data_IF_597269127420
#
_entry.id   IF_597269127420
#
_cell.length_a   1.000
_cell.length_b   1.000
_cell.length_c   1.000
_cell.angle_alpha   90.00
_cell.angle_beta   90.00
_cell.angle_gamma   90.00
#
_symmetry.space_group_name_H-M   'P 1'
#
loop_
_entity.id
_entity.type
_entity.pdbx_description
1 polymer ?
#
# COMPACT_ATOMS: atom_id res chain seq x y z
N UNK A 1 -21.56 -20.87 0.93
CA UNK A 1 -22.36 -20.19 1.96
C UNK A 1 -21.84 -18.73 1.21
N UNK A 2 -23.37 -17.89 1.14
CA UNK A 2 -22.66 -16.86 0.59
C UNK A 2 -22.08 -15.72 1.84
N UNK A 3 -21.56 -14.95 1.88
CA UNK A 3 -20.59 -13.95 2.67
C UNK A 3 -21.93 -12.71 2.55
N UNK A 4 -22.01 -12.44 4.12
CA UNK A 4 -23.18 -11.23 4.59
C UNK A 4 -23.19 -10.23 3.67
N UNK A 5 -24.29 -9.98 3.39
CA UNK A 5 -24.54 -8.06 2.45
C UNK A 5 -23.76 -7.72 3.34
N UNK A 6 -23.92 -7.37 4.64
CA UNK A 6 -22.92 -6.03 4.96
C UNK A 6 -21.70 -6.18 5.31
N UNK A 7 -20.85 -7.36 4.81
CA UNK A 7 -19.09 -7.58 5.01
C UNK A 7 -19.04 -5.97 4.10
N UNK A 8 -19.52 -6.20 2.43
CA UNK A 8 -18.90 -5.34 1.75
C UNK A 8 -18.94 -4.14 2.09
N UNK A 9 -19.84 -3.39 2.72
CA UNK A 9 -20.11 -1.88 3.55
C UNK A 9 -19.30 -2.13 4.76
N UNK A 10 -18.70 -2.57 5.22
CA UNK A 10 -17.86 -2.64 6.03
C UNK A 10 -16.63 -2.48 6.06
N UNK A 11 -16.31 -3.19 4.87
CA UNK A 11 -15.08 -3.02 4.19
C UNK A 11 -14.56 -1.50 3.44
N UNK A 12 -15.77 -0.86 2.50
CA UNK A 12 -15.81 0.58 2.26
C UNK A 12 -15.84 1.49 3.60
N UNK A 13 -16.54 1.01 4.78
CA UNK A 13 -16.13 1.57 6.37
C UNK A 13 -14.55 1.81 6.86
N UNK A 14 -14.19 0.99 6.19
CA UNK A 14 -13.19 0.73 7.06
C UNK A 14 -11.90 1.33 6.25
N UNK A 15 -12.15 1.50 4.84
CA UNK A 15 -10.81 2.20 3.70
C UNK A 15 -11.51 3.31 3.99
N UNK A 16 -12.77 3.67 4.11
CA UNK A 16 -12.48 5.26 3.79
C UNK A 16 -12.48 6.03 5.68
N UNK A 17 -12.81 5.45 6.39
CA UNK A 17 -12.66 5.62 7.49
C UNK A 17 -11.49 6.78 7.74
N UNK A 18 -10.42 6.32 7.46
CA UNK A 18 -8.82 7.23 8.07
C UNK A 18 -8.58 8.79 7.04
N UNK A 19 -9.16 8.66 5.72
CA UNK A 19 -9.31 9.90 4.96
C UNK A 19 -10.44 10.45 5.70
N UNK A 20 -11.38 10.07 5.92
CA UNK A 20 -12.61 11.13 6.68
C UNK A 20 -11.79 12.19 7.79
N UNK A 21 -11.01 10.92 8.70
CA UNK A 21 -10.25 11.58 9.67
C UNK A 21 -8.84 12.48 9.02
N UNK A 22 -8.76 12.15 8.03
CA UNK A 22 -7.40 13.10 7.21
C UNK A 22 -8.06 14.51 7.35
N UNK A 23 -9.02 14.52 6.79
CA UNK A 23 -9.92 15.80 5.84
C UNK A 23 -10.80 16.41 7.62
N UNK A 24 -10.86 15.74 8.67
CA UNK A 24 -11.72 16.14 9.60
C UNK A 24 -10.53 16.79 10.28
N UNK A 25 -9.71 16.49 10.45
CA UNK A 25 -8.48 16.70 11.40
C UNK A 25 -7.39 17.27 10.65
N UNK A 26 -7.47 18.01 9.45
CA UNK A 26 -7.06 19.07 8.67
C UNK A 26 -7.61 20.68 8.56
N UNK A 27 -9.14 20.38 8.33
CA UNK A 27 -9.70 21.21 8.33
C UNK A 27 -10.78 21.37 9.14
N UNK A 28 -11.30 21.05 10.05
CA UNK A 28 -12.11 21.03 10.94
C UNK A 28 -11.27 21.21 12.74
N UNK A 29 -10.46 20.24 13.03
CA UNK A 29 -9.97 20.42 14.28
C UNK A 29 -8.26 20.75 14.25
N UNK A 30 -7.90 21.48 13.23
CA UNK A 30 -6.65 21.24 12.53
C UNK A 30 -6.11 22.45 13.58
N UNK A 31 -6.68 23.35 14.55
CA UNK A 31 -5.95 24.35 15.64
C UNK A 31 -6.03 23.05 16.89
N UNK A 32 -6.86 22.53 17.08
CA UNK A 32 -6.85 21.12 18.23
C UNK A 32 -6.12 20.43 18.28
N UNK A 33 -4.82 20.34 18.00
CA UNK A 33 -3.76 19.12 18.26
C UNK A 33 -3.96 17.88 19.13
N UNK A 34 -4.39 17.70 20.12
CA UNK A 34 -4.65 16.97 21.31
C UNK A 34 -5.84 16.16 21.19
N UNK A 35 -7.25 16.98 20.58
CA UNK A 35 -8.28 16.50 19.75
C UNK A 35 -7.89 15.71 18.36
N UNK A 36 -7.31 16.37 17.66
CA UNK A 36 -6.78 15.51 16.21
C UNK A 36 -6.07 14.08 16.48
N UNK A 37 -5.28 14.23 17.26
CA UNK A 37 -4.52 13.15 17.75
C UNK A 37 -5.69 11.66 18.39
N UNK A 38 -6.43 12.05 19.53
CA UNK A 38 -7.56 11.65 20.09
C UNK A 38 -8.56 11.31 19.30
N UNK A 39 -8.84 11.43 17.71
CA UNK A 39 -10.14 11.29 17.52
C UNK A 39 -9.62 10.74 16.01
N UNK A 40 -7.87 11.08 15.63
CA UNK A 40 -7.31 9.64 15.02
C UNK A 40 -7.17 8.50 15.71
N UNK A 41 -6.62 8.63 16.69
CA UNK A 41 -6.80 7.00 17.61
C UNK A 41 -7.68 6.30 17.75
N UNK A 42 -8.80 6.98 18.46
CA UNK A 42 -10.23 6.18 18.25
C UNK A 42 -10.45 5.93 16.71
N UNK A 43 -10.94 6.26 15.42
CA UNK A 43 -10.77 6.20 14.51
C UNK A 43 -10.27 4.93 13.81
N UNK A 44 -8.49 4.90 13.95
CA UNK A 44 -8.03 3.49 13.86
C UNK A 44 -7.98 2.55 14.76
N UNK A 45 -8.40 2.97 15.46
CA UNK A 45 -9.23 1.66 16.61
C UNK A 45 -10.37 0.97 15.86
N UNK A 46 -10.85 2.20 15.88
CA UNK A 46 -12.55 1.27 15.20
C UNK A 46 -12.11 0.68 13.82
N UNK A 47 -11.32 1.26 13.19
CA UNK A 47 -10.96 0.44 12.29
C UNK A 47 -10.44 -1.03 12.30
N UNK A 48 -9.78 -1.18 12.92
CA UNK A 48 -9.55 -2.77 13.71
C UNK A 48 -10.36 -3.65 14.31
N UNK A 49 -11.23 -3.09 14.51
CA UNK A 49 -12.03 -3.69 15.46
C UNK A 49 -13.19 -4.12 14.23
N UNK A 50 -13.39 -3.37 12.94
CA UNK A 50 -14.47 -3.65 12.15
C UNK A 50 -13.74 -4.69 11.14
N UNK A 51 -11.90 -4.35 11.00
CA UNK A 51 -11.06 -5.36 10.60
C UNK A 51 -11.52 -7.23 10.86
N UNK A 52 -11.45 -7.22 12.48
CA UNK A 52 -11.56 -8.44 13.48
C UNK A 52 -13.03 -8.55 13.26
N UNK A 53 -14.65 -7.72 12.88
CA UNK A 53 -15.41 -8.50 12.54
C UNK A 53 -15.45 -8.95 10.84
N UNK A 54 -14.72 -8.58 10.12
CA UNK A 54 -14.64 -9.06 8.62
C UNK A 54 -13.38 -10.25 8.77
N UNK A 55 -12.44 -10.17 9.22
CA UNK A 55 -11.70 -11.55 9.56
C UNK A 55 -12.47 -12.94 10.32
N UNK A 56 -13.42 -12.62 11.13
CA UNK A 56 -14.33 -13.58 12.00
C UNK A 56 -15.26 -13.94 10.63
N UNK A 57 -15.59 -13.35 10.14
CA UNK A 57 -17.07 -13.64 9.55
C UNK A 57 -17.13 -13.71 7.62
N UNK A 58 -16.06 -13.86 6.88
CA UNK A 58 -15.37 -13.81 5.73
C UNK A 58 -15.40 -15.18 5.80
N UNK A 59 -16.86 -15.67 4.91
CA UNK A 59 -16.54 -17.10 4.47
C UNK A 59 -16.00 -17.53 3.38
N UNK A 60 -16.27 -16.12 2.19
CA UNK A 60 -15.67 -16.94 0.65
C UNK A 60 -15.07 -15.67 0.33
N UNK A 61 -14.45 -15.06 -1.11
CA UNK A 61 -13.85 -14.53 -1.74
C UNK A 61 -15.00 -12.99 -2.05
N UNK A 62 -14.81 -12.02 -1.12
CA UNK A 62 -16.13 -10.62 -2.03
C UNK A 62 -15.09 -9.85 -3.18
N UNK A 63 -16.27 -9.44 -4.42
CA UNK A 63 -15.96 -8.51 -4.83
C UNK A 63 -16.93 -7.74 -5.22
N UNK A 64 -17.08 -6.48 -5.15
CA UNK A 64 -17.15 -5.23 -5.56
C UNK A 64 -16.83 -4.41 -6.04
N UNK A 65 -17.22 -3.88 -7.51
CA UNK A 65 -16.90 -2.81 -7.95
C UNK A 65 -17.78 -1.63 -8.26
N UNK A 66 -17.43 -0.62 -9.08
CA UNK A 66 -18.20 0.49 -9.50
C UNK A 66 -16.97 1.20 -10.93
N UNK A 67 -17.81 0.91 -12.45
CA UNK A 67 -16.59 1.38 -13.07
C UNK A 67 -16.70 3.31 -13.02
N UNK A 68 -15.01 3.28 -13.14
CA UNK A 68 -15.11 4.94 -12.96
C UNK A 68 -14.44 5.40 -14.14
N UNK A 69 -13.70 4.66 -14.79
CA UNK A 69 -13.53 5.04 -16.40
C UNK A 69 -13.56 3.95 -17.09
N UNK A 70 -14.98 4.27 -18.57
CA UNK A 70 -14.26 3.47 -19.60
C UNK A 70 -14.11 4.17 -20.94
N UNK A 71 -13.21 3.65 -21.64
CA UNK A 71 -12.81 4.20 -22.69
C UNK A 71 -12.29 3.32 -23.73
N UNK A 72 -12.55 3.37 -24.96
CA UNK A 72 -12.33 2.58 -26.10
C UNK A 72 -11.09 1.63 -25.38
N UNK A 73 -11.45 0.26 -25.29
CA UNK A 73 -10.38 -0.50 -24.87
C UNK A 73 -9.55 -0.83 -23.70
N UNK A 74 -10.15 0.30 -22.92
CA UNK A 74 -9.40 0.27 -21.47
C UNK A 74 -10.96 0.23 -20.68
N UNK A 75 -11.36 -0.76 -19.48
CA UNK A 75 -12.18 -0.63 -18.03
C UNK A 75 -11.48 -0.31 -16.91
N UNK A 76 -11.81 0.47 -16.53
CA UNK A 76 -10.92 0.89 -15.06
C UNK A 76 -12.23 0.98 -13.87
N UNK A 77 -12.04 0.26 -13.09
CA UNK A 77 -13.16 -0.09 -12.14
C UNK A 77 -11.91 0.48 -10.41
N UNK A 78 -13.43 1.71 -9.80
CA UNK A 78 -12.88 1.29 -8.09
C UNK A 78 -13.64 0.67 -7.64
N UNK A 79 -12.80 -0.26 -6.88
CA UNK A 79 -13.43 -1.74 -6.16
C UNK A 79 -12.03 -2.22 -5.12
N UNK A 80 -13.39 -3.02 -5.05
CA UNK A 80 -12.85 -3.96 -3.64
C UNK A 80 -12.83 -5.59 -3.62
N UNK A 81 -11.66 -6.00 -3.48
CA UNK A 81 -11.24 -7.48 -3.47
C UNK A 81 -10.84 -7.49 -2.37
N UNK A 82 -11.37 -8.93 -2.12
CA UNK A 82 -11.10 -9.33 -0.27
C UNK A 82 -10.95 -10.85 -0.61
N UNK A 83 -9.77 -11.38 0.00
CA UNK A 83 -9.46 -12.46 -0.31
C UNK A 83 -8.88 -12.55 1.38
N UNK A 84 -8.38 -14.02 1.35
CA UNK A 84 -7.79 -14.81 3.11
C UNK A 84 -6.69 -13.49 3.27
N UNK A 85 -6.06 -13.06 2.06
CA UNK A 85 -4.47 -12.56 1.83
C UNK A 85 -4.95 -10.76 2.12
N UNK A 86 -6.19 -10.51 1.67
CA UNK A 86 -6.10 -9.05 1.53
C UNK A 86 -7.12 -9.00 3.71
N UNK A 87 -7.55 -9.91 3.82
CA UNK A 87 -7.91 -9.57 5.46
C UNK A 87 -6.89 -9.74 6.32
N UNK A 88 -6.19 -10.45 5.85
CA UNK A 88 -5.02 -10.68 7.07
C UNK A 88 -4.38 -9.54 6.85
N UNK A 89 -3.77 -8.64 5.62
CA UNK A 89 -3.34 -7.62 5.25
C UNK A 89 -4.04 -5.89 6.34
N UNK A 90 -5.57 -6.12 6.42
CA UNK A 90 -6.27 -5.50 6.74
C UNK A 90 -6.01 -5.19 8.19
N UNK A 91 -5.62 -6.45 8.57
CA UNK A 91 -5.73 -6.73 10.81
C UNK A 91 -4.26 -5.93 10.71
N UNK A 92 -3.29 -6.45 10.10
CA UNK A 92 -1.55 -5.88 10.28
C UNK A 92 -1.91 -4.57 9.93
N UNK A 93 -2.10 -4.11 8.82
CA UNK A 93 -1.94 -2.60 8.65
C UNK A 93 -2.82 -1.91 9.59
N UNK A 94 -3.87 -1.99 10.41
CA UNK A 94 -5.29 -1.18 10.98
C UNK A 94 -4.60 -1.61 12.24
N UNK A 95 -4.22 -2.84 13.49
CA UNK A 95 -3.49 -3.12 14.22
C UNK A 95 -2.20 -2.51 14.14
N UNK A 96 -1.45 -2.47 13.42
CA UNK A 96 -0.21 -1.68 13.86
C UNK A 96 -0.39 0.00 13.82
N UNK A 97 -1.28 -0.16 12.86
CA UNK A 97 -1.67 1.98 12.67
C UNK A 97 -2.39 1.99 14.36
N UNK A 98 -3.04 1.04 15.17
CA UNK A 98 -3.28 1.53 15.78
C UNK A 98 -2.65 1.45 17.33
N UNK A 99 -1.92 0.98 16.98
CA UNK A 99 -0.78 0.71 18.32
C UNK A 99 0.14 2.36 17.79
N UNK A 100 0.37 2.49 17.12
CA UNK A 100 1.39 3.34 16.25
C UNK A 100 0.71 4.93 16.55
N UNK A 101 -0.28 4.96 16.98
CA UNK A 101 -1.47 6.29 16.66
C UNK A 101 -1.67 6.77 18.13
N UNK A 102 -1.77 5.64 19.08
CA UNK A 102 -1.96 5.26 20.55
C UNK A 102 -0.61 6.07 20.55
N UNK A 103 0.44 5.18 20.79
CA UNK A 103 1.62 6.20 20.67
C UNK A 103 2.19 7.30 20.75
N UNK A 104 1.60 7.85 19.30
CA UNK A 104 2.11 8.88 18.70
C UNK A 104 1.49 9.88 19.42
N UNK A 105 0.72 10.07 20.41
CA UNK A 105 -0.01 11.17 21.63
C UNK A 105 0.58 11.47 22.25
N UNK A 106 1.57 10.37 22.50
CA UNK A 106 2.50 10.47 23.86
C UNK A 106 3.32 11.46 23.19
N UNK A 107 3.98 10.49 22.21
CA UNK A 107 5.23 10.79 21.78
C UNK A 107 5.48 12.04 20.99
N UNK A 108 4.85 12.86 20.35
CA UNK A 108 4.46 13.99 19.72
C UNK A 108 3.64 15.07 20.46
N UNK A 109 3.24 14.89 21.64
CA UNK A 109 2.63 15.43 22.39
C UNK A 109 3.14 17.01 22.27
N UNK A 110 4.04 17.31 22.28
CA UNK A 110 4.92 18.80 22.72
C UNK A 110 4.87 19.57 21.01
N UNK A 111 5.12 18.38 20.32
CA UNK A 111 4.93 19.02 19.11
C UNK A 111 3.70 19.89 18.44
N UNK A 112 4.51 21.46 17.55
CA UNK A 112 3.82 22.67 17.19
C UNK A 112 2.76 21.96 15.96
N UNK A 113 3.06 21.16 15.40
CA UNK A 113 2.22 20.71 14.03
C UNK A 113 1.52 19.25 14.08
N UNK A 114 1.08 18.98 15.59
CA UNK A 114 0.55 18.08 15.92
C UNK A 114 -0.44 17.41 14.85
N UNK A 115 -1.77 18.34 14.55
CA UNK A 115 -2.63 18.37 13.64
C UNK A 115 -2.52 17.68 12.70
N UNK A 116 -0.96 18.64 11.84
CA UNK A 116 -0.57 18.05 10.36
C UNK A 116 0.16 17.10 10.81
N UNK A 117 0.82 16.16 11.63
CA UNK A 117 1.17 15.14 11.77
C UNK A 117 0.05 13.86 11.87
N UNK A 118 -0.90 14.09 12.54
CA UNK A 118 -1.75 13.33 12.56
C UNK A 118 -2.41 12.94 11.02
N UNK A 119 -3.24 14.04 10.35
CA UNK A 119 -3.61 13.93 9.04
C UNK A 119 -2.82 13.70 8.01
N UNK A 120 -1.37 13.71 7.80
CA UNK A 120 -0.99 13.07 7.15
C UNK A 120 -0.52 11.27 7.79
N UNK A 121 -0.66 11.21 8.72
CA UNK A 121 -0.60 9.75 9.41
C UNK A 121 -2.25 9.15 8.93
N UNK A 122 -3.27 9.51 8.67
CA UNK A 122 -4.34 8.78 8.49
C UNK A 122 -4.15 8.81 7.01
N UNK A 123 -3.97 9.76 6.16
CA UNK A 123 -3.65 9.36 4.67
C UNK A 123 -3.16 8.37 4.43
N UNK A 124 -1.52 8.59 5.18
CA UNK A 124 -0.75 7.35 4.55
C UNK A 124 -1.53 5.62 4.86
N UNK A 125 -2.30 5.81 6.18
CA UNK A 125 -3.01 4.26 6.87
C UNK A 125 -4.01 4.46 5.30
N UNK A 126 -5.09 5.48 5.35
CA UNK A 126 -5.66 5.43 3.92
C UNK A 126 -5.09 4.23 2.45
N UNK A 127 -3.95 5.57 2.01
CA UNK A 127 -3.15 4.86 0.83
C UNK A 127 -3.03 3.27 0.82
N UNK A 128 -2.63 3.25 2.24
CA UNK A 128 -1.72 1.68 2.42
C UNK A 128 -3.08 0.45 2.30
N UNK A 129 -4.45 1.20 3.24
CA UNK A 129 -5.55 0.02 3.00
C UNK A 129 -6.14 0.42 1.67
N UNK A 130 -6.07 1.19 0.68
CA UNK A 130 -6.29 1.19 -0.61
C UNK A 130 -5.77 0.42 -2.23
N UNK A 131 -4.30 -0.01 -1.51
CA UNK A 131 -3.79 -0.88 -1.76
C UNK A 131 -3.31 -2.40 -1.66
N UNK A 132 -4.47 -2.79 -0.39
CA UNK A 132 -5.02 -3.94 0.34
C UNK A 132 -6.26 -4.21 -0.52
N UNK A 133 -7.36 -3.59 -0.58
CA UNK A 133 -8.46 -3.52 -0.99
C UNK A 133 -8.59 -3.84 -2.23
N UNK A 134 -7.49 -3.16 -3.18
CA UNK A 134 -7.18 -2.65 -4.68
C UNK A 134 -7.93 -4.28 -5.61
N UNK A 135 -9.44 -4.18 -6.24
CA UNK A 135 -9.33 -4.78 -7.03
C UNK A 135 -8.89 -5.40 -8.70
N UNK A 136 -7.53 -4.12 -8.84
CA UNK A 136 -7.16 -3.70 -10.39
C UNK A 136 -6.11 -3.34 -9.98
N UNK A 137 -5.25 -3.93 -11.10
CA UNK A 137 -3.34 -3.05 -10.90
C UNK A 137 -3.58 -1.17 -11.24
N UNK A 138 -4.46 -0.53 -11.85
CA UNK A 138 -4.54 0.57 -12.17
C UNK A 138 -4.73 1.22 -10.50
N UNK A 139 -6.01 0.66 -9.37
CA UNK A 139 -6.09 1.62 -8.54
C UNK A 139 -5.20 0.94 -7.85
N UNK A 140 -4.69 -0.24 -7.42
CA UNK A 140 -3.30 -0.52 -6.79
C UNK A 140 -2.29 0.75 -7.23
N UNK A 141 -1.89 0.72 -8.08
CA UNK A 141 -0.88 1.72 -8.52
C UNK A 141 -0.99 3.06 -8.01
N UNK A 142 -2.27 3.38 -8.17
CA UNK A 142 -2.77 5.46 -7.54
C UNK A 142 -2.67 5.22 -6.10
N UNK A 143 -3.11 3.72 -5.38
CA UNK A 143 -2.51 3.77 -4.25
C UNK A 143 -1.38 3.96 -3.52
N UNK A 144 -0.49 2.99 -4.56
CA UNK A 144 1.44 2.92 -4.57
C UNK A 144 1.92 4.19 -4.49
N UNK A 145 1.29 5.34 -5.42
CA UNK A 145 1.60 6.90 -5.67
C UNK A 145 1.54 7.45 -4.30
N UNK A 146 0.56 7.13 -3.79
CA UNK A 146 -0.31 7.92 -2.76
C UNK A 146 0.72 7.39 -1.61
N UNK A 147 0.92 6.15 -0.83
CA UNK A 147 1.67 5.99 -0.46
C UNK A 147 3.22 6.58 -0.44
N UNK A 148 3.55 6.60 -1.67
CA UNK A 148 4.70 7.17 -1.95
C UNK A 148 4.70 9.12 -1.15
N UNK A 149 3.84 9.43 -1.89
CA UNK A 149 3.58 11.12 -1.26
C UNK A 149 3.54 11.16 0.19
N UNK A 150 2.31 10.41 0.79
CA UNK A 150 2.52 10.25 2.19
C UNK A 150 3.38 10.06 2.83
N UNK A 151 4.13 9.32 3.09
CA UNK A 151 5.43 8.49 3.20
C UNK A 151 6.53 9.78 2.79
N UNK A 152 6.55 10.56 1.96
CA UNK A 152 7.27 11.83 1.76
C UNK A 152 6.90 13.07 2.97
N UNK A 153 5.55 13.29 2.67
CA UNK A 153 4.96 14.35 3.99
C UNK A 153 5.42 13.60 5.40
N UNK A 154 5.61 12.30 6.08
CA UNK A 154 6.08 11.89 7.19
C UNK A 154 7.15 11.83 7.03
N UNK A 155 7.94 11.21 6.26
CA UNK A 155 9.51 11.49 6.66
C UNK A 155 10.42 13.07 6.56
N UNK A 156 9.94 13.90 5.32
CA UNK A 156 9.99 15.35 6.09
C UNK A 156 9.42 16.20 6.75
N UNK A 157 8.18 15.56 7.92
CA UNK A 157 7.82 16.19 8.80
C UNK A 157 8.29 17.50 9.43
N UNK A 158 9.63 16.87 9.52
CA UNK A 158 10.43 18.52 10.17
C UNK A 158 11.09 18.85 9.21
N UNK A 159 10.77 19.41 8.06
CA UNK A 159 11.49 19.75 6.95
C UNK A 159 12.65 20.68 7.23
N UNK A 160 12.13 21.19 8.59
CA UNK A 160 13.17 23.00 8.69
C UNK A 160 14.41 22.13 8.99
N UNK A 161 14.46 20.82 9.26
CA UNK A 161 16.29 20.18 9.64
C UNK A 161 16.28 19.56 7.61
N UNK A 162 17.46 19.86 7.43
CA UNK A 162 18.50 19.77 5.84
C UNK A 162 18.10 18.24 5.94
N UNK A 163 18.47 17.47 6.49
CA UNK A 163 18.68 16.44 6.89
C UNK A 163 17.30 15.59 6.18
N UNK A 164 16.46 15.78 7.61
CA UNK A 164 15.01 15.21 7.10
C UNK A 164 14.52 16.00 5.54
N UNK A 165 14.97 17.22 4.95
CA UNK A 165 14.31 17.44 3.47
C UNK A 165 15.04 16.86 2.49
N UNK A 166 16.45 16.21 2.98
CA UNK A 166 16.88 15.40 2.05
C UNK A 166 16.42 14.13 1.70
N UNK A 167 16.32 13.58 3.24
CA UNK A 167 15.55 12.05 3.60
C UNK A 167 15.23 12.24 2.77
N UNK A 168 13.31 12.47 2.73
CA UNK A 168 12.47 12.62 2.06
C UNK A 168 12.30 12.63 0.53
N UNK A 169 13.74 13.98 -0.54
CA UNK A 169 13.13 13.92 -1.79
C UNK A 169 13.74 12.41 -1.73
N UNK A 170 15.25 11.68 -1.31
CA UNK A 170 15.58 10.91 -1.61
C UNK A 170 14.93 9.66 -1.64
N UNK A 171 14.39 9.16 -0.33
CA UNK A 171 13.15 8.29 -0.46
C UNK A 171 12.05 8.22 -1.61
N UNK A 172 11.62 9.35 -1.71
CA UNK A 172 10.58 9.72 -2.92
C UNK A 172 11.18 9.65 -4.26
N UNK A 173 12.31 10.18 -4.60
CA UNK A 173 13.09 9.96 -6.07
C UNK A 173 13.45 8.45 -6.28
N UNK A 174 14.12 7.42 -5.33
CA UNK A 174 14.46 6.31 -5.31
C UNK A 174 13.22 5.22 -5.74
N UNK A 175 12.28 5.80 -4.74
CA UNK A 175 10.66 4.92 -4.98
C UNK A 175 10.04 4.93 -6.63
N UNK A 176 9.96 6.52 -7.16
CA UNK A 176 10.00 6.87 -8.49
C UNK A 176 10.48 5.72 -9.47
N UNK A 177 11.40 5.34 -9.41
CA UNK A 177 11.81 4.94 -10.10
C UNK A 177 11.73 3.31 -10.18
N UNK A 178 11.61 2.70 -8.93
CA UNK A 178 11.01 1.35 -8.86
C UNK A 178 9.24 1.32 -9.38
N UNK A 179 8.12 2.74 -9.29
CA UNK A 179 6.72 3.01 -9.89
C UNK A 179 7.40 2.73 -11.22
N UNK A 180 8.24 3.70 -11.97
CA UNK A 180 8.01 3.88 -13.38
C UNK A 180 7.91 1.93 -14.07
N UNK A 181 9.02 1.01 -13.60
CA UNK A 181 9.36 -0.38 -13.87
C UNK A 181 7.50 -0.56 -13.49
N UNK A 182 7.33 -0.34 -12.39
CA UNK A 182 5.76 -0.99 -11.85
C UNK A 182 4.75 -0.61 -13.19
N UNK A 183 4.59 0.53 -13.73
CA UNK A 183 3.61 1.09 -14.81
C UNK A 183 4.10 0.77 -15.73
N UNK A 184 5.19 0.68 -16.45
CA UNK A 184 5.58 0.16 -17.65
C UNK A 184 5.00 -1.68 -17.24
N UNK A 185 5.05 -2.48 -16.12
CA UNK A 185 4.83 -3.55 -16.03
C UNK A 185 3.11 -3.77 -16.70
N UNK A 186 2.65 -3.18 -15.96
CA UNK A 186 1.17 -2.81 -15.82
C UNK A 186 0.55 -2.82 -17.24
N UNK A 187 1.62 -1.49 -17.71
CA UNK A 187 0.83 -1.01 -19.83
C UNK A 187 1.35 -2.73 -20.43
N UNK A 188 2.30 -3.63 -20.22
CA UNK A 188 3.06 -5.01 -20.78
C UNK A 188 1.64 -5.54 -20.79
N UNK A 189 1.22 -6.08 -19.61
CA UNK A 189 -0.12 -6.48 -19.15
C UNK A 189 -1.01 -6.49 -20.27
N UNK A 190 -1.75 -5.24 -19.72
CA UNK A 190 -2.40 -4.65 -20.43
C UNK A 190 -2.80 -4.96 -22.34
N UNK A 191 -1.40 -4.48 -22.68
CA UNK A 191 -1.38 -4.32 -23.96
C UNK A 191 -1.32 -6.23 -24.67
N UNK A 192 -1.19 -6.93 -23.96
CA UNK A 192 -1.20 -8.21 -24.25
C UNK A 192 -2.50 -9.06 -23.79
N UNK A 193 -3.24 -8.85 -22.95
CA UNK A 193 -4.72 -9.35 -22.28
C UNK A 193 -5.74 -8.72 -22.29
N UNK A 194 -5.41 -7.14 -22.45
CA UNK A 194 -6.59 -6.68 -22.86
C UNK A 194 -7.27 -6.09 -21.38
N UNK A 195 -6.55 -6.61 -19.91
CA UNK A 195 -7.06 -6.32 -19.48
C UNK A 195 -6.40 -6.12 -17.98
N UNK A 196 -7.03 -5.30 -16.72
CA UNK A 196 -5.82 -5.10 -15.57
C UNK A 196 -6.50 -5.73 -14.14
N UNK A 197 -7.60 -6.47 -14.40
CA UNK A 197 -8.91 -6.65 -12.90
C UNK A 197 -7.97 -8.01 -12.84
N UNK A 198 -8.02 -8.18 -11.49
CA UNK A 198 -6.95 -9.27 -10.93
C UNK A 198 -7.67 -11.01 -11.58
N UNK A 199 -9.28 -10.64 -11.10
CA UNK A 199 -9.91 -11.83 -11.40
C UNK A 199 -9.53 -12.37 -13.00
N UNK A 200 -9.89 -11.18 -13.62
CA UNK A 200 -9.84 -11.19 -15.18
C UNK A 200 -8.38 -11.79 -15.63
N UNK A 201 -7.41 -11.41 -15.16
CA UNK A 201 -6.37 -11.73 -15.38
C UNK A 201 -6.08 -13.18 -14.90
N UNK A 202 -6.16 -13.94 -13.54
CA UNK A 202 -6.18 -15.36 -13.22
C UNK A 202 -6.73 -16.00 -14.20
N UNK A 203 -7.98 -15.54 -14.26
CA UNK A 203 -8.89 -16.24 -15.47
C UNK A 203 -8.17 -16.38 -17.11
N UNK A 204 -7.81 -15.39 -17.54
CA UNK A 204 -7.15 -15.65 -18.50
C UNK A 204 -5.85 -16.32 -18.61
N UNK A 205 -4.68 -16.49 -17.58
CA UNK A 205 -3.61 -17.53 -17.07
C UNK A 205 -3.94 -18.86 -17.17
N UNK A 206 -4.91 -19.02 -16.40
CA UNK A 206 -5.72 -20.42 -16.04
C UNK A 206 -6.03 -21.03 -17.56
N UNK A 207 -6.47 -20.37 -18.06
CA UNK A 207 -6.97 -21.08 -19.49
C UNK A 207 -6.18 -21.19 -20.37
N UNK A 208 -4.51 -21.15 -20.21
CA UNK A 208 -3.47 -21.60 -21.18
C UNK A 208 -2.75 -22.06 -20.40
N UNK A 209 -1.19 -22.69 -21.20
CA UNK A 209 -0.20 -23.22 -20.91
C UNK A 209 0.91 -21.41 -20.37
N UNK A 210 1.06 -21.51 -19.25
CA UNK A 210 2.56 -20.73 -19.04
C UNK A 210 3.63 -20.44 -19.87
N UNK A 211 3.81 -21.75 -20.73
CA UNK A 211 5.02 -21.30 -21.94
C UNK A 211 4.85 -20.52 -22.60
N UNK A 212 2.97 -20.89 -23.22
CA UNK A 212 3.21 -19.83 -24.16
C UNK A 212 3.27 -18.38 -24.31
N UNK A 213 3.35 -17.38 -23.08
CA UNK A 213 3.36 -16.58 -22.64
C UNK A 213 4.54 -15.93 -21.93
N UNK A 214 6.31 -16.74 -22.13
CA UNK A 214 7.15 -16.37 -21.13
C UNK A 214 7.81 -15.56 -21.68
N UNK A 215 7.57 -15.30 -23.22
CA UNK A 215 8.57 -14.26 -24.09
C UNK A 215 7.93 -12.63 -23.58
N UNK A 216 6.85 -12.62 -22.89
CA UNK A 216 6.63 -11.44 -22.64
C UNK A 216 5.71 -10.58 -21.02
N UNK A 217 5.44 -12.54 -20.43
CA UNK A 217 5.41 -12.30 -19.30
C UNK A 217 6.41 -12.42 -17.87
N UNK A 218 7.23 -12.60 -18.50
CA UNK A 218 8.89 -13.16 -17.73
C UNK A 218 8.78 -11.11 -17.79
N UNK A 219 9.17 -10.67 -18.43
CA UNK A 219 9.61 -9.23 -18.23
C UNK A 219 8.32 -8.57 -18.10
N UNK A 220 7.08 -8.80 -17.72
CA UNK A 220 5.87 -7.82 -17.21
C UNK A 220 5.98 -8.24 -16.02
N UNK A 221 6.74 -9.64 -15.34
CA UNK A 221 6.46 -9.90 -13.91
C UNK A 221 7.91 -9.27 -13.23
N UNK A 222 9.22 -8.96 -13.82
CA UNK A 222 10.15 -8.01 -13.94
C UNK A 222 9.85 -7.06 -13.67
N UNK A 223 9.07 -6.38 -14.38
CA UNK A 223 8.95 -4.98 -14.29
C UNK A 223 7.98 -4.34 -13.61
N UNK A 224 6.82 -5.29 -13.12
CA UNK A 224 5.96 -5.23 -11.75
C UNK A 224 6.86 -5.22 -10.52
N UNK A 225 7.58 -6.49 -10.86
CA UNK A 225 8.51 -6.63 -9.50
C UNK A 225 9.36 -5.31 -9.08
N UNK A 226 10.11 -4.31 -10.25
CA UNK A 226 10.49 -3.19 -9.93
C UNK A 226 9.67 -1.98 -8.86
N UNK A 227 8.60 -2.05 -8.56
CA UNK A 227 8.04 -1.13 -7.63
C UNK A 227 8.06 -1.90 -5.90
N UNK A 228 7.86 -3.20 -6.50
CA UNK A 228 8.38 -3.66 -4.75
C UNK A 228 9.88 -3.86 -4.50
N UNK A 229 10.83 -3.84 -5.97
CA UNK A 229 12.15 -3.48 -5.44
C UNK A 229 11.95 -1.84 -4.50
N UNK A 230 11.76 -1.29 -5.11
CA UNK A 230 10.88 0.64 -4.56
C UNK A 230 10.92 0.38 -3.22
N UNK A 231 9.70 0.27 -3.05
CA UNK A 231 8.96 -0.12 -1.34
C UNK A 231 9.51 -0.75 -0.85
N UNK A 232 10.19 -1.97 -0.93
CA UNK A 232 10.47 -3.17 -0.07
C UNK A 232 12.08 -2.96 0.38
N UNK A 233 12.41 -1.87 -0.45
CA UNK A 233 13.64 -1.31 -0.14
C UNK A 233 14.80 -2.50 -0.65
N UNK A 234 14.50 -3.30 -1.69
CA UNK A 234 15.66 -4.20 -2.07
C UNK A 234 16.59 -3.42 -2.92
N UNK A 235 17.57 -4.55 -2.86
CA UNK A 235 18.79 -3.99 -4.06
C UNK A 235 18.06 -4.06 -5.81
N UNK A 236 18.82 -2.65 -6.03
CA UNK A 236 19.62 -1.64 -5.78
C UNK A 236 19.18 -0.33 -5.24
N UNK A 237 17.81 -0.43 -5.04
CA UNK A 237 16.93 1.03 -4.29
C UNK A 237 16.58 0.83 -2.81
N UNK A 238 17.57 0.10 -2.00
CA UNK A 238 17.52 0.17 -0.53
C UNK A 238 17.87 1.27 -0.16
N UNK A 239 18.58 2.14 -0.84
CA UNK A 239 19.08 3.30 -0.09
C UNK A 239 18.56 4.50 0.69
N UNK A 240 17.60 4.51 0.34
CA UNK A 240 16.48 5.70 0.94
C UNK A 240 15.84 5.20 2.12
N UNK A 241 15.63 3.20 2.52
CA UNK A 241 15.34 3.15 4.05
C UNK A 241 16.22 3.81 5.26
N UNK A 242 17.70 3.68 5.39
CA UNK A 242 18.29 4.11 6.23
C UNK A 242 18.12 5.69 6.75
N UNK A 243 17.84 6.42 5.80
CA UNK A 243 17.84 7.94 5.40
C UNK A 243 16.14 8.30 5.76
N UNK A 244 15.37 7.09 5.95
CA UNK A 244 13.75 7.72 6.48
C UNK A 244 13.66 7.62 7.77
N UNK A 245 14.65 7.22 8.54
CA UNK A 245 14.61 7.30 10.24
C UNK A 245 14.61 9.05 10.41
N UNK A 246 15.14 9.43 9.41
CA UNK A 246 15.24 11.30 10.05
C UNK A 246 13.57 11.95 9.88
N UNK A 247 12.22 10.70 9.90
CA UNK A 247 11.21 11.23 10.50
C UNK A 247 11.03 10.66 11.67
N UNK A 248 9.83 11.25 12.47
CA UNK A 248 9.27 10.56 13.50
C UNK A 248 9.37 9.66 14.18
N UNK A 249 9.67 9.00 15.07
CA UNK A 249 10.08 7.10 15.51
C UNK A 249 8.73 6.91 14.88
N UNK A 250 7.60 7.27 15.51
CA UNK A 250 5.97 6.08 15.19
C UNK A 250 6.06 6.03 13.67
N UNK A 251 6.38 7.05 13.02
CA UNK A 251 6.40 7.07 11.24
C UNK A 251 7.23 5.77 10.98
N UNK A 252 8.82 5.98 11.17
CA UNK A 252 9.52 4.78 10.64
C UNK A 252 8.81 3.61 11.53
N UNK A 253 8.29 3.25 12.51
CA UNK A 253 7.82 1.91 12.81
C UNK A 253 6.54 1.53 12.06
N UNK A 254 5.89 2.45 11.37
CA UNK A 254 4.34 2.33 10.61
C UNK A 254 5.14 2.21 9.17
N UNK A 255 6.06 2.75 8.83
CA UNK A 255 6.20 1.95 7.42
C UNK A 255 7.17 0.98 7.10
N UNK A 256 8.04 0.85 8.09
CA UNK A 256 8.88 -0.32 7.99
C UNK A 256 8.14 -1.81 8.48
N UNK A 257 7.28 -1.58 9.28
CA UNK A 257 6.51 -3.18 9.97
C UNK A 257 5.29 -3.19 9.00
N UNK A 258 4.41 -2.54 8.57
CA UNK A 258 3.46 -3.39 8.55
C UNK A 258 2.72 -2.51 7.33
N UNK A 259 3.40 -1.72 6.47
CA UNK A 259 2.66 -0.60 5.60
C UNK A 259 3.85 -0.85 4.38
N UNK A 260 4.26 0.50 3.88
CA UNK A 260 5.20 0.83 2.93
C UNK A 260 6.42 -0.67 1.94
N UNK A 261 6.87 -0.95 3.30
CA UNK A 261 8.15 -2.22 2.56
C UNK A 261 6.83 -3.48 2.67
N UNK A 262 5.90 -3.77 3.82
CA UNK A 262 5.01 -4.92 3.40
C UNK A 262 4.24 -4.78 2.01
N UNK A 263 3.61 -3.71 1.61
CA UNK A 263 2.96 -3.76 0.65
C UNK A 263 4.06 -4.22 -0.49
N UNK A 264 4.98 -4.11 -0.93
CA UNK A 264 5.84 -4.67 -2.20
C UNK A 264 5.63 -6.56 -1.66
N UNK A 265 5.76 -6.87 -0.60
CA UNK A 265 5.39 -8.28 -0.36
C UNK A 265 4.33 -8.12 -0.74
N UNK A 266 3.28 -7.82 -0.09
CA UNK A 266 2.08 -7.99 -0.28
C UNK A 266 1.44 -8.35 -1.97
N UNK A 267 1.58 -7.41 -2.72
CA UNK A 267 1.62 -7.05 -4.10
C UNK A 267 2.41 -8.70 -5.04
N UNK A 268 3.92 -9.00 -4.75
CA UNK A 268 4.21 -10.22 -5.13
C UNK A 268 3.16 -11.55 -4.79
N UNK A 269 2.55 -11.44 -3.84
CA UNK A 269 1.39 -12.26 -2.63
C UNK A 269 0.66 -12.45 -4.07
N UNK A 270 -0.26 -11.35 -4.22
CA UNK A 270 -1.09 -11.19 -5.07
C UNK A 270 -1.22 -11.04 -6.26
N UNK A 271 -0.45 -11.04 -6.74
CA UNK A 271 0.14 -11.19 -8.22
C UNK A 271 1.29 -12.68 -8.91
N UNK A 272 1.30 -13.19 -7.29
CA UNK A 272 2.07 -14.46 -7.61
C UNK A 272 2.03 -15.66 -8.71
N UNK A 273 0.44 -15.63 -9.64
CA UNK A 273 -0.12 -16.42 -10.77
C UNK A 273 0.57 -15.46 -11.87
N UNK A 274 1.10 -14.23 -12.00
CA UNK A 274 1.87 -13.63 -13.01
C UNK A 274 3.32 -13.84 -13.11
N UNK A 275 4.16 -14.57 -11.80
CA UNK A 275 5.39 -14.86 -12.02
C UNK A 275 5.87 -15.87 -12.40
N UNK A 276 6.43 -16.31 -13.55
CA UNK A 276 6.86 -17.44 -13.89
C UNK A 276 8.52 -17.37 -14.36
N UNK A 277 8.91 -18.27 -14.56
CA UNK A 277 10.70 -19.09 -15.34
C UNK A 277 11.29 -17.38 -14.29
N UNK A 278 12.01 -17.26 -15.67
CA UNK A 278 12.93 -15.91 -15.11
C UNK A 278 12.58 -15.03 -14.25
N UNK A 279 11.39 -14.72 -14.26
CA UNK A 279 11.11 -13.85 -13.09
C UNK A 279 10.85 -13.71 -11.73
N UNK A 280 10.58 -15.23 -11.27
CA UNK A 280 11.00 -15.96 -10.07
C UNK A 280 12.68 -15.49 -9.83
N UNK A 281 13.25 -16.57 -10.80
CA UNK A 281 14.65 -15.73 -10.31
C UNK A 281 15.31 -15.04 -10.15
N UNK A 282 15.36 -13.96 -11.15
CA UNK A 282 15.11 -12.71 -10.78
C UNK A 282 15.03 -12.06 -9.28
N UNK A 283 14.00 -12.31 -8.53
CA UNK A 283 13.45 -11.61 -7.44
C UNK A 283 13.88 -13.05 -6.25
N UNK A 284 14.16 -14.19 -6.30
CA UNK A 284 15.34 -14.92 -5.70
C UNK A 284 16.65 -14.04 -5.69
N UNK A 285 17.40 -13.88 -6.51
CA UNK A 285 18.32 -13.12 -6.74
C UNK A 285 18.70 -11.69 -6.26
N UNK A 286 17.36 -11.06 -6.24
CA UNK A 286 17.81 -9.60 -5.71
C UNK A 286 17.22 -9.84 -4.26
N UNK A 287 16.39 -11.05 -3.90
CA UNK A 287 15.83 -11.30 -2.34
C UNK A 287 17.33 -11.72 -1.84
N UNK A 288 17.77 -12.71 -2.55
CA UNK A 288 19.11 -12.98 -1.79
C UNK A 288 20.42 -11.74 -1.37
N UNK A 289 20.51 -11.27 -2.51
CA UNK A 289 21.50 -10.18 -2.65
C UNK A 289 21.11 -9.05 -1.56
N UNK A 290 19.63 -8.90 -1.24
CA UNK A 290 18.95 -7.60 -0.69
C UNK A 290 19.69 -8.24 1.44
N UNK A 291 19.38 -9.91 1.39
CA UNK A 291 19.63 -10.31 2.56
C UNK A 291 20.99 -10.21 3.07
N UNK A 292 22.11 -10.36 1.94
CA UNK A 292 23.40 -10.63 2.54
C UNK A 292 23.96 -9.46 2.53
N UNK A 293 23.28 -8.02 2.02
CA UNK A 293 23.90 -6.89 2.07
C UNK A 293 23.55 -5.73 3.42
N UNK A 294 21.98 -6.29 4.03
CA UNK A 294 21.50 -6.24 4.89
C UNK A 294 22.66 -6.92 6.17
N UNK A 295 23.10 -8.02 6.33
CA UNK A 295 23.39 -8.76 7.10
C UNK A 295 24.92 -8.56 7.11
N UNK A 296 25.96 -7.59 6.96
CA UNK A 296 26.99 -7.06 6.37
C UNK A 296 27.15 -5.63 7.22
#
# INVERSE_FOLDING_TARGET
>A
MENPAWISNVVWLIFALPLLMALVVRFVTGSMGKLSATLSAYATAAAFGLSLLVFFNLKEYLHASYTWISVQGLEASIGIEINRLSVLMLLVVTGVATAVFFFSRVYMAEDRDLSRYFASLNLFVFSMLGIVVADNLIQMFIFWELVGVSSFLLIGFWFEKPSAANACKKAFLVNRLGDFGFLAGILLLWANTGDIEFAALENFFHSFAPEDFESWLAPAGILLFCGAVGKSAQFPLHVWLPDAMEGPTPVSALIHAATMVAAGVFMLCKISFLLIGSALDVIAWIGAITSLLAAL
#
